data_IF_192778293162
#
_entry.id   IF_192778293162
#
_cell.length_a   1.000
_cell.length_b   1.000
_cell.length_c   1.000
_cell.angle_alpha   90.00
_cell.angle_beta   90.00
_cell.angle_gamma   90.00
#
_symmetry.space_group_name_H-M   'P 1'
#
loop_
_entity.id
_entity.type
_entity.pdbx_description
1 polymer ?
#
# COMPACT_ATOMS: atom_id res chain seq x y z
N UNK A 1 -9.43 1.21 4.06
CA UNK A 1 -8.83 -0.24 4.49
C UNK A 1 -8.13 -0.04 5.81
N UNK A 2 -7.26 0.94 5.88
CA UNK A 2 -6.52 1.01 7.51
C UNK A 2 -7.72 0.74 8.76
N UNK A 3 -8.69 1.51 8.52
CA UNK A 3 -9.90 1.62 9.60
C UNK A 3 -10.35 0.59 10.08
N UNK A 4 -10.67 -0.24 8.66
CA UNK A 4 -11.38 -1.51 9.01
C UNK A 4 -10.35 -2.47 9.22
N UNK A 5 -9.04 -2.35 9.19
CA UNK A 5 -8.07 -3.68 9.74
C UNK A 5 -7.80 -3.28 10.98
N UNK A 6 -7.98 -1.97 11.39
CA UNK A 6 -7.74 -1.72 12.91
C UNK A 6 -9.08 -2.14 13.73
N UNK A 7 -10.21 -2.21 13.51
CA UNK A 7 -11.44 -2.92 14.05
C UNK A 7 -10.77 -4.14 14.54
N UNK A 8 -10.32 -5.06 13.24
CA UNK A 8 -10.00 -6.58 13.25
C UNK A 8 -8.65 -6.53 14.43
N UNK A 9 -7.74 -6.02 14.27
CA UNK A 9 -6.58 -6.55 15.25
C UNK A 9 -6.31 -5.52 16.45
N UNK A 10 -7.38 -4.50 16.37
CA UNK A 10 -7.51 -4.13 17.98
C UNK A 10 -8.16 -4.83 18.82
N UNK A 11 -8.68 -6.24 18.53
CA UNK A 11 -9.23 -6.91 19.27
C UNK A 11 -8.30 -7.62 19.92
N UNK A 12 -6.98 -7.43 19.94
CA UNK A 12 -6.01 -8.71 20.79
C UNK A 12 -4.79 -7.67 20.92
N UNK A 13 -5.03 -6.28 20.25
CA UNK A 13 -3.53 -5.60 20.03
C UNK A 13 -3.86 -4.21 20.41
N UNK A 14 -3.10 -3.55 20.99
CA UNK A 14 -2.80 -2.01 21.60
C UNK A 14 -2.55 -1.79 19.62
N UNK A 15 -3.23 -0.22 19.30
CA UNK A 15 -3.39 0.24 18.09
C UNK A 15 -2.41 1.57 18.09
N UNK A 16 -1.76 1.59 16.90
CA UNK A 16 -1.77 3.40 16.75
C UNK A 16 -1.79 3.21 15.61
N UNK A 17 -2.50 4.55 15.40
CA UNK A 17 -3.21 4.52 14.40
C UNK A 17 -2.51 6.36 13.75
N UNK A 18 -1.97 6.33 12.39
CA UNK A 18 -1.37 7.68 11.50
C UNK A 18 -2.46 7.83 10.49
N UNK A 19 -2.04 9.23 10.51
CA UNK A 19 -3.30 9.67 9.02
C UNK A 19 -2.31 11.24 9.26
N UNK A 20 -2.43 12.16 7.98
CA UNK A 20 -1.73 13.58 7.65
C UNK A 20 -3.22 14.52 8.38
N UNK A 21 -4.47 14.05 8.17
CA UNK A 21 -5.73 14.31 8.39
C UNK A 21 -5.87 14.21 9.67
N UNK A 22 -6.17 15.28 10.35
CA UNK A 22 -6.51 14.88 12.52
C UNK A 22 -8.01 14.87 12.53
N UNK A 23 -8.76 14.99 11.00
CA UNK A 23 -10.61 15.22 11.37
C UNK A 23 -10.47 13.43 11.05
N UNK A 24 -9.90 13.39 10.02
CA UNK A 24 -9.83 11.36 9.87
C UNK A 24 -9.74 10.72 10.99
N UNK A 25 -8.35 11.23 11.66
CA UNK A 25 -7.75 10.61 12.81
C UNK A 25 -8.72 10.97 14.28
N UNK A 26 -9.37 11.78 14.11
CA UNK A 26 -10.68 11.85 15.39
C UNK A 26 -11.37 10.82 14.88
N UNK A 27 -11.83 11.14 13.80
CA UNK A 27 -13.23 10.06 13.64
C UNK A 27 -12.81 8.89 13.65
N UNK A 28 -11.68 8.26 13.21
CA UNK A 28 -11.70 6.62 13.01
C UNK A 28 -10.96 6.64 14.30
N UNK A 29 -10.49 7.08 15.60
CA UNK A 29 -10.89 7.65 17.41
C UNK A 29 -11.75 7.02 17.89
N UNK A 30 -13.08 7.66 17.39
CA UNK A 30 -14.32 7.64 17.99
C UNK A 30 -14.77 6.15 17.62
N UNK A 31 -14.21 6.08 16.61
CA UNK A 31 -15.08 4.64 15.84
C UNK A 31 -14.74 3.52 16.52
N UNK A 32 -13.42 3.35 16.82
CA UNK A 32 -12.16 2.70 17.39
C UNK A 32 -12.86 2.06 19.06
N UNK A 33 -13.24 3.66 19.45
CA UNK A 33 -13.34 3.82 21.02
C UNK A 33 -15.21 3.19 21.14
N UNK A 34 -15.70 3.56 20.09
CA UNK A 34 -17.52 2.83 20.38
C UNK A 34 -16.90 1.25 20.15
N UNK A 35 -15.82 0.55 19.62
CA UNK A 35 -15.68 -0.68 19.49
C UNK A 35 -15.03 -1.11 21.03
N UNK A 36 -14.81 -0.34 21.96
CA UNK A 36 -13.97 -0.65 23.27
C UNK A 36 -12.74 -0.83 23.04
N UNK A 37 -12.22 -0.21 21.61
CA UNK A 37 -10.28 -0.26 20.94
C UNK A 37 -9.85 0.82 21.43
N UNK A 38 -8.86 1.34 22.10
CA UNK A 38 -8.46 2.82 22.58
C UNK A 38 -7.38 2.87 22.35
N UNK A 39 -7.44 3.55 20.78
CA UNK A 39 -6.45 3.67 20.03
C UNK A 39 -5.41 4.89 20.45
N UNK A 40 -4.02 4.65 20.10
CA UNK A 40 -3.43 6.04 20.32
C UNK A 40 -2.97 6.83 18.57
N UNK A 41 -3.33 8.04 18.94
CA UNK A 41 -3.27 8.47 17.40
C UNK A 41 -2.05 9.69 17.06
N UNK A 42 -1.73 9.59 15.82
CA UNK A 42 -0.07 10.53 15.86
C UNK A 42 -0.53 11.60 14.64
N UNK A 43 -0.02 12.54 14.24
CA UNK A 43 -0.43 12.59 12.79
C UNK A 43 1.12 12.94 12.39
N UNK A 44 0.96 12.36 11.02
CA UNK A 44 2.52 11.74 10.57
C UNK A 44 2.10 12.14 8.89
N UNK A 45 3.33 12.51 8.58
CA UNK A 45 3.13 12.38 6.55
C UNK A 45 4.31 11.51 6.72
N UNK A 46 4.17 10.33 5.94
CA UNK A 46 4.92 9.47 5.65
C UNK A 46 6.19 9.83 4.42
N UNK A 47 5.70 11.16 3.66
CA UNK A 47 7.14 11.45 2.99
C UNK A 47 8.07 12.06 4.04
N UNK A 48 7.68 12.34 5.46
CA UNK A 48 8.86 12.92 6.36
C UNK A 48 9.31 11.91 6.83
N UNK A 49 10.44 11.31 7.03
CA UNK A 49 10.99 10.21 7.59
C UNK A 49 11.12 10.42 9.31
N UNK A 50 11.62 11.65 9.77
CA UNK A 50 11.60 11.64 10.99
C UNK A 50 10.21 11.91 11.53
N UNK A 51 9.04 12.25 11.05
CA UNK A 51 8.14 12.02 11.64
C UNK A 51 7.36 10.25 11.33
N UNK A 52 8.18 9.21 11.04
CA UNK A 52 7.18 8.18 10.61
C UNK A 52 8.68 7.61 11.84
N UNK A 53 9.57 8.33 11.67
CA UNK A 53 10.63 7.65 13.17
C UNK A 53 9.88 7.78 14.33
N UNK A 54 9.28 9.36 14.71
CA UNK A 54 8.77 9.75 15.70
C UNK A 54 7.07 8.95 16.15
N UNK A 55 6.81 8.17 15.15
CA UNK A 55 5.76 7.27 15.15
C UNK A 55 5.60 6.12 15.35
N UNK A 56 7.04 5.54 15.02
CA UNK A 56 7.39 4.05 15.24
C UNK A 56 7.91 3.82 16.73
N UNK A 57 8.65 5.41 17.09
CA UNK A 57 9.39 5.27 18.36
C UNK A 57 8.20 5.91 19.47
N UNK A 58 6.98 6.10 19.11
CA UNK A 58 5.86 6.44 19.97
C UNK A 58 4.59 4.97 19.90
N UNK A 59 4.70 3.81 18.84
CA UNK A 59 4.70 2.77 18.72
C UNK A 59 5.38 1.70 20.09
N UNK A 60 6.53 2.09 19.88
CA UNK A 60 7.33 1.01 20.62
C UNK A 60 7.98 1.12 22.39
N UNK A 61 7.31 2.46 22.52
CA UNK A 61 7.21 2.66 24.04
C UNK A 61 5.71 2.24 24.32
N UNK A 62 4.80 1.67 23.49
CA UNK A 62 3.65 1.60 24.02
C UNK A 62 4.25 -0.63 24.42
N UNK A 63 4.39 -0.89 24.01
CA UNK A 63 5.04 -2.36 23.69
C UNK A 63 5.68 -2.57 22.17
N UNK A 64 5.79 -3.81 22.50
CA UNK A 64 6.77 -4.61 21.21
C UNK A 64 5.55 -4.33 20.28
N UNK A 65 6.20 -3.53 19.07
CA UNK A 65 5.69 -3.42 17.57
C UNK A 65 5.27 -4.95 16.98
N UNK A 66 4.24 -5.41 16.38
CA UNK A 66 4.06 -7.07 16.22
C UNK A 66 4.12 -7.27 14.87
N UNK A 67 3.81 -5.71 14.32
CA UNK A 67 3.11 -5.52 12.63
C UNK A 67 2.82 -4.51 12.24
N UNK A 68 3.24 -3.98 11.42
CA UNK A 68 2.82 -2.19 10.86
C UNK A 68 1.83 -2.87 9.04
N UNK A 69 0.73 -1.83 9.09
CA UNK A 69 0.02 -2.27 8.00
C UNK A 69 0.07 -0.84 7.49
N UNK A 70 0.71 -0.45 6.16
CA UNK A 70 0.80 0.31 5.90
C UNK A 70 -0.31 0.91 4.52
N UNK A 71 -1.03 1.24 5.02
CA UNK A 71 -2.10 1.68 3.89
C UNK A 71 -2.38 3.04 3.30
N UNK A 72 -1.23 3.91 4.17
CA UNK A 72 -1.24 5.09 3.48
C UNK A 72 -0.78 5.25 1.94
N UNK A 73 -1.46 6.09 1.07
CA UNK A 73 -1.52 6.27 -0.09
C UNK A 73 -2.20 7.53 -0.46
N UNK A 74 -2.30 8.21 -2.08
CA UNK A 74 -2.94 8.37 -2.91
C UNK A 74 -3.35 8.39 -4.51
N UNK A 75 -4.34 8.21 -4.60
CA UNK A 75 -4.61 8.10 -5.84
C UNK A 75 -4.55 8.62 -7.17
N UNK A 76 -4.55 8.70 -8.44
CA UNK A 76 -4.52 9.52 -9.43
C UNK A 76 -5.42 10.99 -9.57
N UNK A 77 -6.56 11.11 -8.81
CA UNK A 77 -7.42 12.02 -8.53
C UNK A 77 -7.00 13.14 -7.73
N UNK A 78 -5.94 12.76 -6.86
CA UNK A 78 -5.75 13.45 -5.50
C UNK A 78 -4.66 14.06 -5.77
N UNK A 79 -3.60 13.83 -7.18
CA UNK A 79 -2.72 14.91 -6.99
C UNK A 79 -2.03 14.88 -8.36
N UNK A 80 -0.91 15.51 -8.63
CA UNK A 80 0.28 15.74 -9.71
C UNK A 80 1.50 14.23 -9.51
N UNK A 81 1.99 13.91 -10.83
CA UNK A 81 2.76 12.90 -10.45
C UNK A 81 3.61 12.56 -9.71
N UNK A 82 4.10 13.78 -9.34
CA UNK A 82 5.70 13.99 -8.18
C UNK A 82 4.46 13.80 -6.89
N UNK A 83 3.76 14.21 -6.31
CA UNK A 83 2.78 14.47 -4.96
C UNK A 83 2.60 12.50 -5.11
N UNK A 84 1.97 12.15 -6.20
CA UNK A 84 1.52 10.57 -6.31
C UNK A 84 3.11 9.34 -5.91
N UNK A 85 3.79 9.62 -6.48
CA UNK A 85 5.16 9.12 -6.40
C UNK A 85 6.04 9.15 -5.22
N UNK A 86 5.92 10.48 -4.10
CA UNK A 86 6.59 10.79 -3.37
C UNK A 86 6.05 10.05 -1.93
N UNK A 87 4.80 10.00 -2.20
CA UNK A 87 3.86 9.66 -0.91
C UNK A 87 3.31 8.38 -1.44
N UNK A 88 3.31 7.54 -2.47
CA UNK A 88 3.02 6.15 -2.37
C UNK A 88 5.02 5.44 -2.51
N UNK A 89 5.58 6.09 -3.31
CA UNK A 89 6.61 4.81 -3.18
C UNK A 89 7.94 5.92 -1.96
N UNK A 90 8.25 6.90 -1.95
CA UNK A 90 8.92 7.44 -0.78
C UNK A 90 8.75 7.38 0.35
N UNK A 91 7.28 7.31 0.81
CA UNK A 91 6.29 6.78 2.29
C UNK A 91 6.57 5.69 2.68
N UNK A 92 6.84 4.85 1.41
CA UNK A 92 6.46 3.04 1.60
C UNK A 92 8.33 2.56 2.11
N UNK A 93 9.10 2.97 1.49
CA UNK A 93 10.80 3.67 1.79
C UNK A 93 10.83 4.04 3.56
N UNK A 94 10.26 5.17 3.54
CA UNK A 94 10.87 5.65 4.89
C UNK A 94 9.76 4.91 5.83
N UNK A 95 8.74 4.17 5.72
CA UNK A 95 7.51 3.19 6.56
C UNK A 95 8.38 1.80 7.19
N UNK A 96 9.01 1.32 5.83
CA UNK A 96 9.79 0.15 5.98
C UNK A 96 10.93 0.24 6.61
N UNK A 97 12.10 0.65 6.13
CA UNK A 97 13.62 1.43 6.58
C UNK A 97 13.18 1.97 8.24
N UNK A 98 12.03 2.66 8.73
CA UNK A 98 12.28 3.03 10.06
C UNK A 98 11.77 1.84 10.90
N UNK A 99 10.75 1.15 10.41
CA UNK A 99 10.08 -0.58 10.49
C UNK A 99 11.24 -1.36 10.50
N UNK A 100 12.20 -2.00 9.84
CA UNK A 100 13.28 -2.59 9.90
C UNK A 100 13.78 -2.02 10.78
N UNK A 101 14.62 -0.68 11.55
CA UNK A 101 15.54 -0.51 12.12
C UNK A 101 14.55 -0.66 13.20
N UNK A 102 13.36 -1.06 13.84
CA UNK A 102 12.83 -0.80 15.14
C UNK A 102 11.98 -2.09 15.45
N UNK A 103 11.69 -2.89 15.06
CA UNK A 103 10.97 -3.80 15.00
C UNK A 103 11.68 -5.61 15.78
N UNK A 104 10.88 -5.94 16.20
CA UNK A 104 11.58 -7.20 17.10
C UNK A 104 11.58 -8.38 15.74
N UNK A 105 11.93 -9.35 16.40
CA UNK A 105 11.55 -11.01 15.38
C UNK A 105 10.55 -11.31 15.75
N UNK A 106 10.00 -11.97 14.31
CA UNK A 106 8.85 -12.12 14.19
C UNK A 106 7.89 -11.36 13.68
N UNK A 107 7.78 -10.17 13.62
CA UNK A 107 7.29 -8.94 13.50
C UNK A 107 6.97 -8.65 11.99
N UNK A 108 6.07 -8.14 11.00
CA UNK A 108 5.42 -8.15 10.01
C UNK A 108 5.22 -6.65 9.68
N UNK A 109 5.45 -6.59 8.14
CA UNK A 109 4.82 -5.20 7.36
C UNK A 109 4.07 -5.73 6.50
N UNK A 110 2.62 -5.36 6.30
CA UNK A 110 2.27 -5.36 5.05
C UNK A 110 1.82 -4.20 4.30
N UNK A 111 2.38 -3.95 3.45
CA UNK A 111 2.40 -2.97 2.57
C UNK A 111 1.08 -2.74 0.93
N UNK A 112 0.14 -1.79 1.47
CA UNK A 112 -0.80 -1.80 0.31
C UNK A 112 -0.35 -1.27 -1.04
N UNK A 113 -0.35 -2.16 -2.05
CA UNK A 113 0.22 -1.69 -3.40
C UNK A 113 -1.44 -1.18 -3.74
N UNK A 114 -1.41 -2.19 -5.29
CA UNK A 114 -2.89 -1.64 -5.86
C UNK A 114 -2.57 -3.05 -6.85
N UNK A 115 -4.06 -3.19 -7.75
CA UNK A 115 -3.97 -4.30 -9.33
C UNK A 115 -3.66 -3.31 -9.99
N UNK A 116 -3.36 -1.89 -10.17
CA UNK A 116 -2.83 -1.42 -11.08
C UNK A 116 -0.97 -1.59 -11.02
N UNK A 117 -0.21 -1.72 -9.94
CA UNK A 117 0.87 -2.31 -10.00
C UNK A 117 1.35 -3.75 -11.09
N UNK A 118 -0.19 -4.35 -11.60
CA UNK A 118 -0.09 -5.53 -12.62
C UNK A 118 -0.45 -5.27 -13.87
N UNK A 119 -0.73 -3.97 -14.16
CA UNK A 119 -1.15 -3.29 -15.40
C UNK A 119 -0.44 -2.96 -16.80
N UNK A 120 0.81 -2.34 -16.33
CA UNK A 120 1.79 -1.27 -17.16
C UNK A 120 2.72 -2.31 -17.87
N UNK A 121 2.96 -2.22 -19.17
CA UNK A 121 3.77 -2.89 -19.81
C UNK A 121 5.13 -2.68 -19.11
N UNK A 122 5.91 -3.35 -19.11
CA UNK A 122 7.14 -4.04 -18.43
C UNK A 122 8.32 -2.73 -19.15
N UNK A 123 8.25 -1.91 -20.21
CA UNK A 123 8.82 -1.08 -20.83
C UNK A 123 8.38 0.25 -20.55
N UNK A 124 7.94 0.40 -19.61
CA UNK A 124 7.19 1.84 -19.10
C UNK A 124 7.55 1.83 -17.40
N UNK A 125 7.87 0.69 -17.12
CA UNK A 125 8.65 0.36 -15.43
C UNK A 125 10.19 0.67 -15.05
N UNK A 126 10.19 1.83 -14.64
CA UNK A 126 12.12 2.18 -14.57
C UNK A 126 12.50 0.88 -13.53
N UNK A 127 12.30 -0.07 -14.01
CA UNK A 127 12.59 -1.00 -12.47
C UNK A 127 13.92 -1.49 -12.46
N UNK A 128 15.04 -1.34 -13.28
CA UNK A 128 16.39 -0.65 -13.36
C UNK A 128 16.72 0.17 -12.57
N UNK A 129 16.02 1.27 -11.82
CA UNK A 129 16.40 2.21 -11.09
C UNK A 129 15.44 2.26 -9.94
N UNK A 130 14.43 1.35 -9.68
CA UNK A 130 14.23 0.90 -7.91
C UNK A 130 14.77 0.88 -7.47
N UNK A 131 15.91 0.20 -7.14
CA UNK A 131 17.22 0.35 -5.98
C UNK A 131 17.61 1.54 -5.83
N UNK A 132 17.62 2.70 -6.81
CA UNK A 132 17.66 3.93 -6.10
C UNK A 132 17.16 4.44 -4.74
N UNK A 133 15.98 4.04 -4.78
CA UNK A 133 15.34 4.54 -3.36
C UNK A 133 15.70 4.48 -2.50
N UNK A 134 16.57 3.38 -2.13
CA UNK A 134 17.33 3.26 -0.84
C UNK A 134 19.10 3.88 -0.80
N UNK A 135 19.22 4.68 -1.54
CA UNK A 135 20.50 5.41 -2.15
C UNK A 135 20.57 6.81 -2.17
N UNK A 136 19.87 6.82 -2.90
CA UNK A 136 19.51 8.50 -3.79
C UNK A 136 17.65 8.53 -4.15
N UNK A 137 17.53 9.51 -3.33
CA UNK A 137 15.67 9.63 -3.24
C UNK A 137 15.77 10.97 -4.15
N UNK A 138 16.59 11.51 -4.83
CA UNK A 138 16.29 12.41 -5.74
C UNK A 138 16.42 11.69 -6.93
N UNK A 139 17.55 11.18 -7.35
CA UNK A 139 17.60 10.12 -8.49
C UNK A 139 16.64 8.85 -8.75
N UNK A 140 15.95 8.85 -7.75
CA UNK A 140 14.83 7.63 -7.79
C UNK A 140 13.47 8.63 -8.16
N UNK A 141 13.76 9.59 -7.45
CA UNK A 141 12.03 10.37 -7.85
C UNK A 141 12.39 11.17 -9.47
N UNK A 142 13.54 11.04 -10.16
CA UNK A 142 13.81 11.63 -11.33
C UNK A 142 13.27 10.77 -12.37
N UNK A 143 13.85 9.72 -12.06
CA UNK A 143 13.58 8.11 -13.06
C UNK A 143 12.00 8.11 -12.86
N UNK A 144 11.68 8.11 -11.70
CA UNK A 144 9.76 7.72 -11.69
C UNK A 144 9.18 8.61 -12.93
N UNK A 145 9.51 10.08 -12.41
CA UNK A 145 9.04 11.04 -13.27
C UNK A 145 9.17 11.16 -14.83
N UNK A 146 10.54 10.67 -14.92
CA UNK A 146 10.64 10.50 -16.97
C UNK A 146 9.91 9.31 -17.29
N UNK A 147 9.87 8.34 -16.03
CA UNK A 147 8.67 7.14 -16.80
C UNK A 147 7.35 8.15 -17.26
N UNK A 148 6.41 8.52 -16.27
CA UNK A 148 5.35 9.39 -16.43
C UNK A 148 5.74 10.47 -17.31
N UNK A 149 6.69 10.87 -17.92
CA UNK A 149 6.77 12.04 -18.42
C UNK A 149 6.15 11.23 -20.29
N UNK A 150 6.31 10.38 -20.28
CA UNK A 150 6.03 8.99 -21.88
C UNK A 150 4.81 10.12 -22.24
N UNK A 151 3.64 9.57 -21.14
CA UNK A 151 2.43 9.90 -21.35
C UNK A 151 1.91 11.60 -21.89
N UNK A 152 0.69 12.18 -21.93
CA UNK A 152 -0.02 12.73 -22.23
C UNK A 152 0.25 13.84 -20.95
N UNK A 153 -0.37 14.72 -20.31
CA UNK A 153 0.12 15.36 -19.36
C UNK A 153 -0.95 15.16 -18.34
N UNK A 154 -2.24 14.84 -19.15
CA UNK A 154 -3.74 14.12 -18.35
C UNK A 154 -3.61 13.06 -18.01
N UNK A 155 -2.59 12.32 -18.37
CA UNK A 155 -2.85 10.58 -18.04
C UNK A 155 -1.23 10.68 -17.28
N UNK A 156 -0.60 11.83 -17.03
CA UNK A 156 0.71 11.68 -15.65
C UNK A 156 0.71 10.92 -14.28
N UNK A 157 -0.28 10.95 -14.16
CA UNK A 157 -1.07 10.95 -12.45
C UNK A 157 -1.75 9.00 -12.68
N UNK A 158 -2.10 9.23 -13.55
CA UNK A 158 -2.68 7.56 -13.51
C UNK A 158 -1.25 6.44 -14.03
N UNK A 159 -0.21 6.64 -14.67
CA UNK A 159 1.11 6.21 -14.85
C UNK A 159 1.67 6.47 -13.59
N UNK A 160 1.51 7.64 -13.18
CA UNK A 160 2.42 7.98 -11.72
C UNK A 160 2.13 6.89 -10.66
N UNK A 161 0.86 6.94 -10.88
CA UNK A 161 0.12 5.97 -9.66
C UNK A 161 0.65 4.20 -9.73
N UNK A 162 0.68 3.68 -11.25
CA UNK A 162 0.46 2.96 -11.56
C UNK A 162 2.41 2.40 -11.40
N UNK A 163 3.48 3.28 -11.59
CA UNK A 163 4.36 2.82 -11.21
C UNK A 163 4.68 2.87 -10.11
N UNK A 164 4.39 3.97 -8.89
CA UNK A 164 4.77 3.78 -7.86
C UNK A 164 4.40 2.80 -6.90
N UNK A 165 2.68 2.14 -7.59
CA UNK A 165 2.19 0.81 -6.71
C UNK A 165 3.37 -0.50 -7.71
N UNK A 166 3.61 -0.41 -8.65
CA UNK A 166 4.56 -1.68 -9.32
C UNK A 166 5.84 -0.90 -8.06
N UNK A 167 6.39 -0.69 -8.05
CA UNK A 167 7.55 -0.21 -7.11
C UNK A 167 7.04 -0.48 -5.27
N UNK A 168 5.88 -0.64 -4.95
CA UNK A 168 5.90 -0.85 -3.69
C UNK A 168 5.28 -2.82 -3.58
N UNK A 169 4.92 -3.02 -4.97
CA UNK A 169 5.06 -4.71 -4.89
C UNK A 169 6.67 -5.12 -4.86
N UNK A 170 7.49 -4.44 -5.77
CA UNK A 170 8.87 -4.72 -5.82
C UNK A 170 9.60 -4.71 -5.13
N UNK A 171 9.38 -3.73 -4.31
CA UNK A 171 10.44 -3.44 -2.76
C UNK A 171 10.16 -4.43 -1.75
N UNK A 172 8.88 -5.05 -2.11
CA UNK A 172 7.98 -5.93 -0.74
C UNK A 172 8.85 -7.44 -1.31
N UNK A 173 9.04 -7.44 -2.63
CA UNK A 173 9.63 -8.75 -3.04
C UNK A 173 10.86 -8.88 -3.10
N UNK A 174 12.03 -7.71 -3.23
CA UNK A 174 13.41 -7.22 -3.30
C UNK A 174 14.05 -7.64 -2.08
N UNK A 175 13.32 -6.86 -0.95
CA UNK A 175 13.65 -6.89 0.60
C UNK A 175 13.36 -8.33 1.03
N UNK A 176 13.08 -8.88 0.96
CA UNK A 176 12.24 -10.13 1.94
C UNK A 176 13.39 -10.77 2.25
N UNK A 177 14.65 -10.98 1.74
CA UNK A 177 16.04 -11.88 1.83
C UNK A 177 16.35 -10.82 3.09
N UNK A 178 16.96 -9.89 3.14
CA UNK A 178 17.18 -8.55 3.96
C UNK A 178 16.13 -8.36 4.99
N UNK A 179 14.69 -8.71 5.08
CA UNK A 179 13.93 -8.57 6.24
C UNK A 179 13.99 -9.60 7.20
N UNK A 180 14.39 -11.01 6.70
CA UNK A 180 14.41 -12.65 7.21
C UNK A 180 15.52 -12.42 7.92
N UNK A 181 16.78 -11.65 7.69
CA UNK A 181 18.04 -11.79 8.14
C UNK A 181 17.47 -11.21 9.93
N UNK A 182 16.90 -10.95 10.20
CA UNK A 182 16.08 -10.03 11.40
C UNK A 182 14.63 -10.76 11.92
N UNK A 183 14.81 -11.78 11.38
CA UNK A 183 13.37 -12.68 11.50
C UNK A 183 12.24 -11.90 11.48
N UNK A 184 12.38 -10.75 10.36
CA UNK A 184 11.09 -9.62 10.12
C UNK A 184 10.32 -10.60 8.60
N UNK A 185 9.11 -10.21 8.44
CA UNK A 185 8.33 -10.45 7.39
C UNK A 185 8.01 -9.48 6.86
N UNK A 186 7.96 -8.86 5.19
CA UNK A 186 7.44 -8.00 4.20
C UNK A 186 6.71 -9.06 3.45
N UNK A 187 5.26 -8.38 3.36
CA UNK A 187 3.93 -8.75 2.15
C UNK A 187 3.99 -7.40 1.35
N UNK A 188 3.24 -7.71 0.27
CA UNK A 188 2.34 -6.49 -0.12
C UNK A 188 0.95 -7.18 -0.56
N UNK A 189 -0.39 -6.43 -0.75
CA UNK A 189 -1.25 -6.84 -1.08
C UNK A 189 -1.96 -6.08 -2.01
N UNK A 190 -2.45 -6.06 -3.25
CA UNK A 190 -3.06 -5.42 -4.35
C UNK A 190 -4.10 -5.17 -4.78
N UNK A 191 -4.88 -4.38 -3.65
CA UNK A 191 -6.12 -4.01 -3.91
C UNK A 191 -6.61 -3.95 -5.36
N UNK A 192 -8.00 -4.41 -5.66
CA UNK A 192 -8.67 -4.04 -7.09
C UNK A 192 -9.78 -2.78 -5.96
N UNK A 193 -11.16 -2.62 -7.11
CA UNK A 193 -11.29 -1.57 -7.36
C UNK A 193 -12.01 -1.61 -5.53
N UNK A 194 -11.73 -1.02 -4.11
CA UNK A 194 -12.65 -1.17 -3.38
C UNK A 194 -13.81 -0.10 -3.00
N UNK A 195 -14.41 -0.35 -2.43
CA UNK A 195 -15.61 0.58 -1.90
C UNK A 195 -15.02 1.87 -0.54
N UNK A 196 -14.51 2.81 -1.28
CA UNK A 196 -14.23 3.57 -0.18
C UNK A 196 -13.89 5.04 -0.51
N UNK A 197 -13.60 5.80 -0.04
CA UNK A 197 -13.38 7.21 -0.27
C UNK A 197 -12.86 7.31 -1.47
N UNK A 198 -11.56 7.02 -1.52
CA UNK A 198 -10.19 7.00 -2.56
C UNK A 198 -10.85 6.54 -3.80
N UNK A 199 -11.74 5.27 -3.09
CA UNK A 199 -11.81 4.46 -4.56
C UNK A 199 -13.26 4.75 -5.19
N UNK A 200 -13.88 5.78 -4.81
CA UNK A 200 -15.35 6.05 -5.33
C UNK A 200 -14.65 7.54 -6.17
N UNK A 201 -13.97 8.25 -5.65
CA UNK A 201 -12.97 9.29 -6.10
C UNK A 201 -12.69 8.59 -7.99
N UNK A 202 -12.42 7.67 -7.92
CA UNK A 202 -11.57 7.28 -9.24
C UNK A 202 -12.63 6.10 -10.21
N UNK A 203 -14.09 6.13 -9.58
CA UNK A 203 -15.14 5.68 -10.31
C UNK A 203 -15.67 5.87 -11.32
N UNK A 204 -15.51 6.87 -11.90
CA UNK A 204 -15.52 7.47 -13.47
C UNK A 204 -14.33 7.85 -14.14
N UNK A 205 -12.65 7.81 -13.36
CA UNK A 205 -11.02 7.83 -14.29
C UNK A 205 -11.35 6.37 -15.00
N UNK A 206 -12.32 5.67 -14.58
CA UNK A 206 -11.88 4.18 -15.00
C UNK A 206 -12.40 3.13 -14.10
N UNK A 207 -12.64 3.13 -12.88
CA UNK A 207 -11.96 1.74 -11.64
C UNK A 207 -13.97 1.44 -12.29
N UNK A 208 -14.82 2.09 -12.14
CA UNK A 208 -16.55 1.61 -12.33
C UNK A 208 -15.99 0.60 -13.40
N UNK A 209 -15.20 1.42 -14.63
CA UNK A 209 -15.27 0.05 -15.72
C UNK A 209 -14.90 -1.11 -15.54
N UNK A 210 -14.06 -1.00 -14.93
CA UNK A 210 -12.95 -2.33 -14.40
C UNK A 210 -14.05 -3.20 -13.68
N UNK A 211 -14.92 -2.83 -12.40
CA UNK A 211 -15.53 -3.31 -11.32
C UNK A 211 -16.49 -4.39 -12.90
N UNK A 212 -17.12 -3.41 -13.78
CA UNK A 212 -18.11 -4.24 -14.23
C UNK A 212 -17.65 -5.45 -15.47
N UNK A 213 -16.09 -5.39 -15.36
CA UNK A 213 -15.54 -6.21 -15.97
C UNK A 213 -15.09 -7.35 -15.13
N UNK A 214 -14.77 -7.40 -14.13
CA UNK A 214 -14.26 -8.30 -12.56
C UNK A 214 -14.99 -9.26 -13.43
N UNK A 215 -14.52 -10.67 -12.90
CA UNK A 215 -14.93 -11.94 -12.67
C UNK A 215 -15.78 -11.53 -11.31
N UNK A 216 -15.48 -11.28 -10.46
CA UNK A 216 -16.68 -10.66 -9.32
C UNK A 216 -16.77 -9.50 -9.93
N UNK A 217 -18.03 -9.15 -10.42
CA UNK A 217 -18.21 -7.57 -11.13
C UNK A 217 -19.18 -6.56 -9.79
N UNK A 218 -18.54 -6.65 -8.71
CA UNK A 218 -19.12 -5.76 -7.71
C UNK A 218 -17.61 -5.38 -7.15
N UNK A 219 -17.57 -3.78 -6.27
CA UNK A 219 -16.70 -3.07 -5.26
C UNK A 219 -16.05 -4.09 -4.59
N UNK A 220 -14.75 -4.16 -4.22
CA UNK A 220 -14.47 -5.21 -3.09
C UNK A 220 -15.13 -4.34 -1.40
N UNK A 221 -15.33 -5.03 -0.59
CA UNK A 221 -15.27 -4.11 0.70
C UNK A 221 -14.15 -3.94 1.58
N UNK A 222 -14.19 -2.75 1.72
CA UNK A 222 -13.12 -2.33 3.22
C UNK A 222 -12.99 -3.44 3.63
N UNK A 223 -13.61 -4.16 4.72
CA UNK A 223 -13.49 -5.00 5.30
C UNK A 223 -13.26 -6.65 4.79
N UNK A 224 -13.58 -6.97 3.40
CA UNK A 224 -12.99 -7.91 2.87
C UNK A 224 -10.65 -7.88 2.20
N UNK A 225 -10.47 -6.63 2.42
CA UNK A 225 -9.35 -6.26 2.20
C UNK A 225 -8.35 -5.96 3.53
N UNK A 226 -9.54 -5.91 4.87
CA UNK A 226 -8.66 -5.61 6.38
C UNK A 226 -8.90 -7.41 6.49
N UNK A 227 -9.22 -8.46 6.12
CA UNK A 227 -9.48 -9.94 6.41
C UNK A 227 -7.91 -10.02 5.72
N UNK A 228 -7.57 -9.56 4.91
CA UNK A 228 -6.85 -10.17 4.18
C UNK A 228 -5.26 -9.76 4.85
N UNK A 229 -5.31 -8.19 5.21
CA UNK A 229 -4.24 -7.51 5.51
C UNK A 229 -3.91 -8.12 6.96
N UNK A 230 -4.99 -8.18 7.94
CA UNK A 230 -4.68 -8.51 9.35
C UNK A 230 -4.56 -9.99 9.14
N UNK A 231 -4.55 -10.50 8.33
CA UNK A 231 -4.11 -12.16 8.16
C UNK A 231 -2.49 -12.01 7.83
N UNK A 232 -2.32 -11.53 6.80
CA UNK A 232 -0.69 -11.27 6.14
C UNK A 232 0.02 -10.80 7.54
N UNK A 233 -0.49 -9.93 8.59
CA UNK A 233 -0.02 -9.65 9.59
C UNK A 233 0.70 -10.05 10.58
N UNK A 234 -0.26 -11.34 10.61
CA UNK A 234 -0.32 -12.27 11.93
C UNK A 234 0.60 -13.29 11.70
N UNK A 235 0.49 -13.93 13.20
CA UNK A 235 1.61 -15.10 13.00
C UNK A 235 1.36 -16.07 12.13
N UNK A 236 -0.41 -16.21 11.68
CA UNK A 236 -0.67 -17.31 11.30
C UNK A 236 -0.55 -17.31 9.93
N UNK A 237 -0.01 -16.05 9.53
CA UNK A 237 0.88 -16.16 8.03
C UNK A 237 2.95 -16.33 8.36
N UNK A 238 3.19 -16.98 9.12
CA UNK A 238 4.61 -17.22 9.20
C UNK A 238 5.32 -17.94 8.53
N UNK A 239 4.92 -18.34 7.61
CA UNK A 239 5.65 -18.31 6.20
C UNK A 239 5.55 -17.42 5.31
N UNK A 240 4.28 -16.75 4.58
CA UNK A 240 4.29 -15.90 3.45
C UNK A 240 5.38 -14.57 4.16
N UNK A 241 6.14 -14.31 3.15
CA UNK A 241 6.98 -12.97 3.24
C UNK A 241 7.63 -13.43 1.42
N UNK A 242 7.74 -11.83 0.75
CA UNK A 242 8.32 -11.80 -0.43
C UNK A 242 7.67 -11.86 -1.58
N UNK A 243 6.12 -11.75 -0.85
CA UNK A 243 5.58 -11.87 -2.07
C UNK A 243 3.98 -10.97 -2.41
N UNK A 244 3.61 -10.51 -3.05
CA UNK A 244 2.48 -9.83 -3.49
C UNK A 244 1.26 -10.47 -3.85
N UNK A 245 0.24 -10.00 -2.52
CA UNK A 245 -1.17 -10.94 -2.98
C UNK A 245 -2.25 -9.73 -3.65
N UNK A 246 -2.54 -10.31 -5.40
CA UNK A 246 -3.77 -9.81 -5.61
C UNK A 246 -4.87 -10.12 -5.48
N UNK A 247 -5.53 -9.12 -4.93
CA UNK A 247 -6.78 -9.26 -4.42
C UNK A 247 -7.92 -8.32 -4.63
N UNK A 248 -8.34 -8.51 -6.18
CA UNK A 248 -9.14 -7.56 -6.91
C UNK A 248 -10.31 -7.65 -7.14
N UNK A 249 -10.88 -9.14 -7.27
CA UNK A 249 -11.95 -9.79 -7.63
C UNK A 249 -12.23 -10.49 -9.11
N UNK A 250 -10.83 -10.58 -9.48
CA UNK A 250 -10.73 -11.28 -10.50
C UNK A 250 -10.59 -10.00 -11.91
N UNK A 251 -10.49 -9.03 -11.70
CA UNK A 251 -10.05 -8.14 -13.06
C UNK A 251 -8.78 -8.24 -13.69
N UNK A 252 -7.42 -8.66 -13.50
CA UNK A 252 -5.85 -8.62 -14.00
C UNK A 252 -6.50 -9.80 -14.81
N UNK A 253 -6.79 -11.50 -13.86
CA UNK A 253 -7.35 -12.28 -14.64
C UNK A 253 -7.94 -12.75 -15.70
N UNK A 254 -9.59 -12.02 -15.70
CA UNK A 254 -10.04 -11.80 -16.49
C UNK A 254 -9.75 -11.00 -17.86
N UNK A 255 -9.00 -9.87 -17.61
CA UNK A 255 -8.25 -8.82 -18.50
C UNK A 255 -7.37 -9.62 -19.19
N UNK A 256 -6.52 -10.53 -18.89
CA UNK A 256 -5.47 -11.42 -19.01
C UNK A 256 -6.04 -12.23 -20.41
N UNK A 257 -6.73 -13.22 -19.71
CA UNK A 257 -7.68 -14.18 -20.52
C UNK A 257 -8.40 -13.47 -22.07
N UNK A 258 -9.22 -12.31 -21.60
CA UNK A 258 -9.81 -11.83 -22.80
C UNK A 258 -8.70 -11.23 -23.81
N UNK A 259 -7.63 -10.97 -23.35
CA UNK A 259 -6.01 -10.71 -24.40
C UNK A 259 -5.44 -11.69 -24.97
N UNK A 260 -5.47 -12.79 -24.48
CA UNK A 260 -5.05 -14.23 -25.04
C UNK A 260 -6.48 -14.85 -25.95
N UNK A 261 -7.78 -14.41 -25.57
CA UNK A 261 -8.75 -15.17 -27.00
C UNK A 261 -8.51 -13.89 -28.05
N UNK A 262 -8.30 -12.97 -27.38
CA UNK A 262 -8.71 -12.19 -28.71
C UNK A 262 -7.30 -12.25 -29.72
N UNK A 263 -6.27 -12.74 -29.08
CA UNK A 263 -5.26 -13.01 -29.87
C UNK A 263 -4.79 -14.00 -30.52
N UNK A 264 -5.91 -14.90 -29.85
CA UNK A 264 -5.21 -16.49 -30.79
C UNK A 264 -6.97 -16.85 -31.93
N UNK A 265 -7.64 -15.82 -31.91
CA UNK A 265 -9.17 -15.84 -33.17
C UNK A 265 -7.89 -15.52 -34.03
#
# INVERSE_FOLDING_TARGET
MGLATAKIVGRDHAVVLCDVRQDRLAAAATTLQDLGIAPTVVDCDVTDRRAVADLLGTANNLGTIVSVIHTAGVSPSMGAAGYIVRTNAVGTVNVNEEFFAVAGEGAAIVNVASMAAHMLPAEIVPADQFPQALKDTDAFMDAMLAACSIAPEEARSGIAYAVSKTFVKWYSQSQAERFTTRGLRIVSVSPGSTDTEMGRLEEQAGAGAMVANAAVPRWGKPEEMAELLAFCASERAGYLTGTDILNDGGVIASMTERARVAAGG
#
